data_IF_486881777245
#
_entry.id   IF_486881777245
#
_cell.length_a   1.000
_cell.length_b   1.000
_cell.length_c   1.000
_cell.angle_alpha   90.00
_cell.angle_beta   90.00
_cell.angle_gamma   90.00
#
_symmetry.space_group_name_H-M   'P 1'
#
loop_
_entity.id
_entity.type
_entity.pdbx_description
1 polymer ?
#
# COMPACT_ATOMS: atom_id res chain seq x y z
N UNK A 1 -12.32 15.47 -16.40
CA UNK A 1 -11.83 14.19 -16.20
C UNK A 1 -11.64 14.10 -14.38
N UNK A 2 -11.45 15.64 -13.99
CA UNK A 2 -10.55 15.43 -12.58
C UNK A 2 -11.41 15.78 -11.57
N UNK A 3 -12.52 15.41 -11.87
CA UNK A 3 -14.12 15.21 -10.70
C UNK A 3 -13.94 13.40 -10.28
N UNK A 4 -13.35 12.94 -10.46
CA UNK A 4 -13.05 11.03 -9.89
C UNK A 4 -12.30 11.60 -9.07
N UNK A 5 -11.12 12.49 -8.37
CA UNK A 5 -10.08 12.08 -7.44
C UNK A 5 -10.76 12.18 -6.36
N UNK A 6 -11.97 13.49 -6.19
CA UNK A 6 -12.86 13.59 -4.68
C UNK A 6 -13.84 12.59 -4.24
N UNK A 7 -14.12 11.56 -5.17
CA UNK A 7 -15.40 10.82 -4.12
C UNK A 7 -14.67 8.97 -3.88
N UNK A 8 -13.39 9.42 -3.75
CA UNK A 8 -12.98 8.21 -3.66
C UNK A 8 -12.75 8.02 -1.95
N UNK A 9 -14.20 7.01 -1.41
CA UNK A 9 -14.21 6.89 0.52
C UNK A 9 -12.76 6.32 0.87
N UNK A 10 -12.15 6.86 1.95
CA UNK A 10 -10.62 6.18 2.71
C UNK A 10 -11.53 4.67 3.34
N UNK A 11 -10.62 3.57 3.79
CA UNK A 11 -11.23 2.39 3.56
C UNK A 11 -11.34 2.50 5.53
N UNK A 12 -10.73 3.89 6.03
CA UNK A 12 -11.47 4.17 7.07
C UNK A 12 -12.42 4.40 7.07
N UNK A 13 -13.29 5.14 5.90
CA UNK A 13 -14.61 5.48 6.06
C UNK A 13 -15.20 4.56 5.41
N UNK A 14 -15.12 3.30 4.63
CA UNK A 14 -15.76 2.40 4.34
C UNK A 14 -15.97 1.43 5.51
N UNK A 15 -15.03 1.46 6.54
CA UNK A 15 -14.83 0.64 7.48
C UNK A 15 -16.11 1.42 8.40
N UNK A 16 -16.38 2.55 8.82
CA UNK A 16 -17.30 3.31 9.42
C UNK A 16 -18.63 3.05 9.27
N UNK A 17 -18.31 3.38 7.71
CA UNK A 17 -19.85 3.07 7.08
C UNK A 17 -20.68 1.26 7.47
N UNK A 18 -19.69 0.53 7.10
CA UNK A 18 -19.91 -0.78 7.26
C UNK A 18 -20.39 -1.20 8.71
N UNK A 19 -19.81 -0.53 9.67
CA UNK A 19 -19.30 -0.95 10.90
C UNK A 19 -21.30 -0.76 11.38
N UNK A 20 -21.45 0.74 10.91
CA UNK A 20 -23.27 1.77 11.02
C UNK A 20 -23.80 0.88 10.94
N UNK A 21 -23.47 0.67 9.70
CA UNK A 21 -24.70 -0.04 8.74
C UNK A 21 -25.48 -1.49 9.62
N UNK A 22 -24.18 -2.28 9.92
CA UNK A 22 -24.52 -3.53 10.67
C UNK A 22 -24.96 -3.56 11.95
N UNK A 23 -23.92 -2.44 12.76
CA UNK A 23 -25.00 -2.06 14.27
C UNK A 23 -26.31 -1.83 13.64
N UNK A 24 -26.83 -1.10 12.82
CA UNK A 24 -28.36 -0.51 12.67
C UNK A 24 -29.09 -2.05 12.45
N UNK A 25 -28.68 -2.73 11.42
CA UNK A 25 -29.40 -3.70 10.80
C UNK A 25 -29.41 -4.77 11.66
N UNK A 26 -28.12 -5.00 12.69
CA UNK A 26 -28.09 -5.92 14.14
C UNK A 26 -29.21 -5.48 14.86
N UNK A 27 -29.93 -4.20 14.88
CA UNK A 27 -30.84 -3.76 15.85
C UNK A 27 -32.05 -3.85 15.18
N UNK A 28 -32.02 -4.23 14.56
CA UNK A 28 -33.66 -4.55 13.28
C UNK A 28 -34.22 -3.07 12.76
N UNK A 29 -33.52 -2.33 12.74
CA UNK A 29 -33.66 -0.75 12.11
C UNK A 29 -34.07 -0.89 10.77
N UNK A 30 -35.01 -0.71 10.10
CA UNK A 30 -35.26 -1.00 8.33
C UNK A 30 -34.04 -0.25 7.90
N UNK A 31 -33.37 -0.82 6.65
CA UNK A 31 -32.46 -0.87 5.87
C UNK A 31 -32.44 0.95 5.40
N UNK A 32 -33.79 1.26 4.79
CA UNK A 32 -33.89 2.64 4.22
C UNK A 32 -33.81 3.48 5.64
N UNK A 33 -34.17 3.57 6.81
CA UNK A 33 -34.26 4.05 7.99
C UNK A 33 -32.71 4.37 8.25
N UNK A 34 -31.99 3.37 8.33
CA UNK A 34 -30.87 2.74 8.62
C UNK A 34 -29.44 3.95 7.50
N UNK A 35 -29.94 4.09 6.73
CA UNK A 35 -29.38 5.12 5.58
C UNK A 35 -29.07 6.17 5.92
N UNK A 36 -30.76 6.68 6.15
CA UNK A 36 -31.28 8.28 6.22
C UNK A 36 -30.72 8.46 7.28
N UNK A 37 -30.77 7.84 8.36
CA UNK A 37 -29.59 8.30 9.62
C UNK A 37 -28.24 8.50 9.23
N UNK A 38 -28.07 7.57 8.58
CA UNK A 38 -26.16 7.57 8.10
C UNK A 38 -26.25 9.22 7.73
N UNK A 39 -27.25 9.31 6.38
CA UNK A 39 -26.90 10.40 5.53
C UNK A 39 -27.20 11.44 6.30
N UNK A 40 -28.06 11.53 7.46
CA UNK A 40 -27.70 12.89 8.26
C UNK A 40 -26.89 13.06 9.07
N UNK A 41 -25.97 12.55 9.53
CA UNK A 41 -24.49 12.06 10.23
C UNK A 41 -23.41 12.54 9.26
N UNK A 42 -23.72 12.44 8.24
CA UNK A 42 -22.55 12.69 7.03
C UNK A 42 -21.79 13.84 7.28
N UNK A 43 -21.16 14.31 7.04
CA UNK A 43 -20.43 15.61 7.63
C UNK A 43 -19.47 16.30 5.90
N UNK A 44 -19.24 14.95 5.22
CA UNK A 44 -18.96 15.23 3.97
C UNK A 44 -19.61 15.78 2.35
N UNK A 45 -19.76 16.48 1.99
CA UNK A 45 -20.32 17.06 0.51
C UNK A 45 -20.37 15.61 -0.30
N UNK A 46 -19.25 14.86 -0.40
CA UNK A 46 -19.13 13.93 -1.29
C UNK A 46 -19.88 12.86 -0.83
N UNK A 47 -20.06 12.37 0.08
CA UNK A 47 -20.39 11.17 0.88
C UNK A 47 -21.67 11.34 0.71
N UNK A 48 -22.34 12.72 1.20
CA UNK A 48 -23.71 12.66 1.52
C UNK A 48 -24.34 12.52 -0.15
N UNK A 49 -23.69 12.61 -1.36
CA UNK A 49 -24.33 12.55 -2.69
C UNK A 49 -24.22 11.21 -2.89
N UNK A 50 -23.74 10.64 -2.43
CA UNK A 50 -23.76 8.95 -2.57
C UNK A 50 -24.77 8.45 -1.79
N UNK A 51 -25.08 8.45 -0.75
CA UNK A 51 -25.68 8.36 0.21
C UNK A 51 -27.32 8.91 -0.34
N UNK A 52 -27.69 10.12 -0.51
CA UNK A 52 -28.73 10.46 -1.21
C UNK A 52 -29.31 9.72 -2.39
N UNK A 53 -27.73 9.49 -3.29
CA UNK A 53 -28.39 8.33 -4.39
C UNK A 53 -28.75 7.06 -4.08
N UNK A 54 -27.77 6.20 -3.10
CA UNK A 54 -28.48 5.49 -1.90
C UNK A 54 -29.81 5.19 -1.90
N UNK A 55 -30.26 5.60 -0.95
CA UNK A 55 -31.45 6.35 -0.30
C UNK A 55 -32.70 6.54 -1.04
N UNK A 56 -32.45 7.41 -2.28
CA UNK A 56 -33.26 6.91 -3.63
C UNK A 56 -33.62 5.92 -4.24
N UNK A 57 -32.78 5.07 -4.88
CA UNK A 57 -32.89 3.88 -4.97
C UNK A 57 -33.44 2.30 -4.14
N UNK A 58 -32.92 2.49 -2.47
CA UNK A 58 -33.46 1.63 -1.88
C UNK A 58 -34.71 2.35 -2.14
N UNK A 59 -35.07 3.29 -1.72
CA UNK A 59 -36.42 3.70 -1.16
C UNK A 59 -37.49 3.45 -2.70
N UNK A 60 -36.97 3.27 -3.60
CA UNK A 60 -37.56 3.00 -4.88
C UNK A 60 -37.90 0.94 -4.74
N UNK A 61 -37.16 0.67 -4.18
CA UNK A 61 -37.34 -0.82 -3.68
C UNK A 61 -36.02 -1.48 -4.96
N UNK A 62 -34.78 -0.76 -5.60
CA UNK A 62 -33.52 -1.72 -5.35
C UNK A 62 -32.43 -2.38 -4.33
N UNK A 63 -31.64 -3.28 -4.66
CA UNK A 63 -30.64 -3.73 -3.57
C UNK A 63 -29.73 -2.78 -3.44
N UNK A 64 -30.07 -2.87 -2.32
CA UNK A 64 -28.28 -1.79 -1.58
C UNK A 64 -27.36 -1.97 -2.61
N UNK A 65 -26.85 -3.82 -2.65
CA UNK A 65 -25.63 -3.50 -3.32
C UNK A 65 -25.68 -3.15 -4.99
N UNK A 66 -26.81 -3.18 -5.76
CA UNK A 66 -26.87 -2.63 -6.88
C UNK A 66 -26.77 -1.27 -6.82
N UNK A 67 -27.32 -0.47 -6.14
CA UNK A 67 -26.94 0.92 -6.10
C UNK A 67 -25.61 1.50 -5.64
N UNK A 68 -24.78 0.39 -4.34
CA UNK A 68 -23.75 0.33 -4.39
C UNK A 68 -22.74 0.17 -5.35
N UNK A 69 -22.93 -0.85 -6.21
CA UNK A 69 -22.30 -1.35 -7.57
C UNK A 69 -22.10 -0.19 -8.38
N UNK A 70 -22.68 0.96 -8.68
CA UNK A 70 -22.30 2.38 -9.28
C UNK A 70 -21.05 2.71 -8.61
N UNK A 71 -20.89 2.65 -7.51
CA UNK A 71 -19.62 3.36 -6.94
C UNK A 71 -18.65 1.90 -6.31
N UNK A 72 -18.58 1.18 -7.51
CA UNK A 72 -17.16 0.20 -7.32
C UNK A 72 -15.90 0.87 -7.15
N UNK A 73 -15.76 1.50 -8.06
CA UNK A 73 -14.14 2.59 -7.19
C UNK A 73 -14.37 3.00 -5.58
N UNK A 74 -15.51 2.90 -4.90
CA UNK A 74 -15.13 3.63 -3.78
C UNK A 74 -15.28 2.52 -2.72
N UNK A 75 -16.22 1.76 -2.83
CA UNK A 75 -16.73 0.47 -1.78
C UNK A 75 -15.81 -1.13 -2.06
N UNK A 76 -15.73 -1.29 -3.27
CA UNK A 76 -14.56 -2.20 -4.36
C UNK A 76 -15.62 -3.29 -4.66
N UNK A 77 -15.50 -4.69 -5.44
CA UNK A 77 -16.09 -5.11 -5.47
C UNK A 77 -16.33 -6.10 -4.18
N UNK A 78 -15.09 -6.60 -3.70
CA UNK A 78 -15.31 -7.36 -2.71
C UNK A 78 -16.47 -7.24 -1.45
N UNK A 79 -16.61 -5.77 -1.43
CA UNK A 79 -17.76 -5.06 -0.40
C UNK A 79 -19.14 -5.73 -0.54
N UNK A 80 -19.11 -5.05 -2.51
CA UNK A 80 -20.66 -5.07 -2.99
C UNK A 80 -20.91 -6.31 -3.04
N UNK A 81 -20.06 -7.12 -3.19
CA UNK A 81 -20.78 -8.82 -3.55
C UNK A 81 -21.08 -9.63 -2.25
N UNK A 82 -20.27 -9.22 -0.82
CA UNK A 82 -20.62 -9.16 0.29
C UNK A 82 -22.00 -8.95 1.06
N UNK A 83 -22.19 -7.88 0.44
CA UNK A 83 -23.49 -7.26 0.79
C UNK A 83 -24.67 -8.09 -0.78
N UNK A 84 -24.39 -8.27 -1.67
CA UNK A 84 -25.32 -8.57 -2.29
C UNK A 84 -25.92 -10.16 -1.75
N UNK A 85 -24.73 -10.71 -1.54
CA UNK A 85 -25.29 -12.40 -1.01
C UNK A 85 -25.69 -12.06 -0.05
N UNK A 86 -25.43 -10.81 0.89
CA UNK A 86 -26.57 -11.12 1.77
C UNK A 86 -27.90 -10.58 1.97
N UNK A 87 -28.11 -9.57 0.84
CA UNK A 87 -29.77 -9.20 0.35
C UNK A 87 -30.35 -10.75 -0.10
N UNK A 88 -29.57 -11.28 -0.69
CA UNK A 88 -30.32 -12.53 -1.90
C UNK A 88 -30.61 -13.67 -0.77
N UNK A 89 -29.52 -13.17 0.31
CA UNK A 89 -29.85 -14.94 1.13
C UNK A 89 -30.38 -14.13 2.58
N UNK A 90 -30.45 -13.33 2.58
CA UNK A 90 -31.16 -13.07 3.76
C UNK A 90 -30.53 -13.03 4.90
N UNK A 91 -29.51 -12.71 4.82
CA UNK A 91 -28.39 -12.13 5.67
C UNK A 91 -27.51 -11.64 5.92
N UNK A 92 -28.10 -10.19 5.82
CA UNK A 92 -27.60 -9.06 5.50
C UNK A 92 -26.93 -8.89 6.67
N UNK A 93 -27.20 -8.67 8.14
CA UNK A 93 -26.82 -8.84 9.31
C UNK A 93 -25.43 -9.23 9.37
N UNK A 94 -25.55 -10.39 9.65
CA UNK A 94 -24.15 -11.29 9.27
C UNK A 94 -22.96 -10.95 8.55
N UNK A 95 -23.10 -10.68 7.15
CA UNK A 95 -22.26 -10.06 6.12
C UNK A 95 -22.30 -8.99 6.41
N UNK A 96 -23.14 -7.48 6.84
CA UNK A 96 -21.71 -6.51 7.11
C UNK A 96 -21.17 -6.68 8.30
N UNK A 97 -21.49 -7.52 9.63
CA UNK A 97 -20.69 -7.93 10.90
C UNK A 97 -19.79 -8.48 9.93
N UNK A 98 -19.74 -8.99 9.61
CA UNK A 98 -18.49 -10.08 8.74
C UNK A 98 -17.62 -8.97 7.90
N UNK A 99 -18.23 -8.30 6.80
CA UNK A 99 -17.69 -7.18 6.00
C UNK A 99 -17.04 -6.21 7.07
N UNK A 100 -17.57 -5.81 8.36
CA UNK A 100 -16.57 -4.66 9.25
C UNK A 100 -15.45 -4.80 9.72
N UNK A 101 -15.68 -6.44 9.97
CA UNK A 101 -14.11 -6.99 10.72
C UNK A 101 -13.09 -7.15 9.78
N UNK A 102 -13.43 -7.70 8.42
CA UNK A 102 -12.90 -7.74 7.40
C UNK A 102 -12.13 -6.52 6.83
N UNK A 103 -12.91 -5.47 6.57
CA UNK A 103 -11.80 -3.83 6.31
C UNK A 103 -11.23 -3.09 7.13
N UNK A 104 -12.28 -3.69 8.55
CA UNK A 104 -10.62 -3.21 10.05
C UNK A 104 -9.73 -3.67 9.62
N UNK A 105 -9.05 -4.97 9.80
CA UNK A 105 -8.36 -5.82 10.06
C UNK A 105 -7.39 -5.28 8.74
N UNK A 106 -8.31 -5.24 7.11
CA UNK A 106 -6.96 -4.96 6.37
C UNK A 106 -7.01 -3.18 6.42
N UNK A 107 -8.06 -2.84 7.21
CA UNK A 107 -6.89 -0.86 7.18
C UNK A 107 -6.34 -1.10 8.41
N UNK A 108 -6.06 -2.01 9.51
CA UNK A 108 -4.69 -2.02 10.31
C UNK A 108 -3.85 -2.40 10.00
N UNK A 109 -3.68 -3.38 8.90
CA UNK A 109 -2.83 -4.23 7.98
C UNK A 109 -1.98 -2.70 7.44
N UNK A 110 -3.13 -2.44 6.87
CA UNK A 110 -2.25 -1.20 6.06
C UNK A 110 -1.76 -0.17 7.17
N UNK A 111 -2.34 0.36 7.90
CA UNK A 111 -2.03 1.37 9.03
C UNK A 111 -0.44 0.97 9.55
N UNK A 112 -0.16 -0.49 9.84
CA UNK A 112 1.02 -1.22 10.38
C UNK A 112 2.23 -1.07 9.21
N UNK A 113 2.10 -1.44 7.87
CA UNK A 113 3.31 -1.15 6.92
C UNK A 113 3.27 0.30 6.32
N UNK A 114 2.52 1.51 6.94
CA UNK A 114 2.38 2.96 6.56
C UNK A 114 3.14 3.17 7.79
N UNK A 115 2.94 2.94 8.95
CA UNK A 115 3.52 3.40 10.00
C UNK A 115 5.01 2.96 10.25
N UNK A 116 5.33 1.83 10.15
CA UNK A 116 6.24 1.27 9.77
C UNK A 116 7.74 2.38 8.83
N UNK A 117 6.73 2.91 7.91
CA UNK A 117 7.89 3.75 6.64
C UNK A 117 7.75 5.14 7.30
N UNK A 118 7.21 5.75 8.80
CA UNK A 118 7.09 6.93 9.07
C UNK A 118 8.59 7.60 9.52
N UNK A 119 9.37 6.81 10.64
CA UNK A 119 10.73 6.87 11.01
C UNK A 119 11.63 6.93 10.26
N UNK A 120 12.04 6.07 9.16
CA UNK A 120 13.17 6.06 7.54
C UNK A 120 12.80 7.18 6.70
N UNK A 121 11.76 7.89 6.70
CA UNK A 121 11.17 8.77 6.29
C UNK A 121 11.72 10.03 6.51
N UNK A 122 11.10 10.45 8.04
CA UNK A 122 11.47 11.75 8.80
C UNK A 122 13.22 11.60 8.98
N UNK A 123 13.82 10.31 9.70
CA UNK A 123 15.45 10.42 9.69
C UNK A 123 15.95 11.05 8.42
N UNK A 124 15.52 10.37 7.30
CA UNK A 124 16.14 10.47 6.09
C UNK A 124 16.06 12.01 5.77
N UNK A 125 14.98 12.68 6.09
CA UNK A 125 14.53 14.02 5.23
C UNK A 125 15.10 14.84 6.67
N UNK A 126 15.16 14.40 7.53
CA UNK A 126 15.79 15.38 8.95
C UNK A 126 17.64 15.30 8.43
N UNK A 127 18.27 14.47 7.87
CA UNK A 127 19.42 13.93 7.76
C UNK A 127 19.81 15.37 6.42
N UNK A 128 19.45 14.21 5.16
CA UNK A 128 19.23 15.49 3.76
C UNK A 128 19.10 17.04 4.12
N UNK A 129 17.98 17.15 4.81
CA UNK A 129 17.48 18.92 5.20
C UNK A 129 19.00 19.56 6.15
N UNK A 130 19.61 18.70 6.73
CA UNK A 130 21.03 19.61 7.47
C UNK A 130 21.51 19.51 7.12
N UNK A 131 22.07 18.37 6.53
CA UNK A 131 23.06 18.37 5.15
C UNK A 131 23.30 19.08 3.87
N UNK A 132 21.86 19.71 3.85
CA UNK A 132 21.60 20.54 2.51
C UNK A 132 22.04 21.99 2.99
N UNK A 133 21.39 22.20 4.06
CA UNK A 133 21.69 23.47 5.09
C UNK A 133 22.65 23.49 5.04
N UNK A 134 23.81 23.01 6.05
CA UNK A 134 25.53 23.16 6.33
C UNK A 134 25.89 23.47 4.18
N UNK A 135 25.75 22.61 3.48
CA UNK A 135 26.14 22.53 1.66
C UNK A 135 25.70 23.95 1.56
N UNK A 136 24.33 24.08 1.43
CA UNK A 136 24.05 25.47 0.75
C UNK A 136 24.07 26.67 1.56
N UNK A 137 24.07 26.80 2.80
CA UNK A 137 24.01 28.35 3.81
C UNK A 137 25.41 28.52 4.26
N UNK A 138 25.68 27.21 5.27
CA UNK A 138 27.01 27.61 6.32
C UNK A 138 28.14 27.05 5.32
N UNK A 139 28.73 26.10 4.55
CA UNK A 139 29.90 26.12 3.94
C UNK A 139 30.27 26.90 3.07
N UNK A 140 29.49 28.08 2.23
CA UNK A 140 29.80 29.16 1.27
C UNK A 140 30.15 30.23 1.81
N UNK A 141 30.05 30.45 3.60
CA UNK A 141 30.33 31.51 4.10
C UNK A 141 31.66 31.43 4.42
N UNK A 142 32.05 29.51 4.62
CA UNK A 142 33.69 29.69 4.97
C UNK A 142 34.60 29.66 3.94
N UNK A 143 33.93 29.04 2.36
CA UNK A 143 35.05 29.24 1.25
C UNK A 143 35.22 30.06 0.87
N UNK A 144 35.26 31.96 1.04
CA UNK A 144 36.00 32.69 1.02
C UNK A 144 37.50 32.83 1.35
N UNK A 145 37.06 32.31 2.59
CA UNK A 145 38.29 31.80 4.08
C UNK A 145 39.44 30.92 3.00
N UNK A 146 38.65 29.51 2.31
CA UNK A 146 39.66 28.75 1.58
C UNK A 146 40.13 29.34 0.20
N UNK A 147 39.46 30.20 -0.18
CA UNK A 147 39.93 30.43 -1.45
C UNK A 147 40.99 31.87 -1.25
N UNK A 148 41.21 32.62 -0.38
CA UNK A 148 42.21 33.85 0.08
C UNK A 148 43.89 32.98 0.56
N UNK A 149 43.73 31.48 0.83
CA UNK A 149 44.92 31.19 1.40
C UNK A 149 45.52 30.22 0.58
N UNK A 150 45.07 30.22 -1.05
CA UNK A 150 45.63 29.36 -1.77
C UNK A 150 46.03 28.11 -1.98
N UNK A 151 46.02 27.40 -1.52
CA UNK A 151 45.60 25.69 -0.88
C UNK A 151 45.26 25.29 -2.11
N UNK A 152 45.20 23.85 -2.52
CA UNK A 152 45.02 22.86 -3.05
C UNK A 152 43.87 22.01 -2.34
N UNK A 153 42.30 22.48 -2.70
CA UNK A 153 41.33 22.00 -1.56
C UNK A 153 41.03 20.51 -2.18
N UNK A 154 41.30 19.42 -1.12
CA UNK A 154 40.65 17.99 -1.08
C UNK A 154 39.78 17.93 -2.28
N UNK A 155 39.67 16.70 -2.97
CA UNK A 155 38.76 16.36 -3.90
C UNK A 155 37.54 15.99 -2.77
N UNK A 156 37.39 15.82 -1.87
CA UNK A 156 36.28 16.11 -0.93
C UNK A 156 35.33 17.11 -1.19
N UNK A 157 36.64 17.99 -0.78
CA UNK A 157 36.04 19.80 -0.73
C UNK A 157 35.63 20.09 -1.79
N UNK A 158 36.57 19.61 -2.78
CA UNK A 158 35.90 19.99 -4.78
C UNK A 158 34.22 19.96 -4.53
N UNK A 159 34.39 18.45 -4.31
CA UNK A 159 33.36 17.49 -4.74
C UNK A 159 31.86 18.42 -3.81
N UNK A 160 32.23 18.81 -2.72
CA UNK A 160 31.43 19.12 -2.11
C UNK A 160 30.76 20.47 -2.72
N UNK A 161 31.65 21.47 -2.78
CA UNK A 161 31.28 22.70 -3.49
C UNK A 161 30.86 22.44 -4.53
N UNK A 162 30.43 21.88 -5.36
CA UNK A 162 30.08 21.46 -6.82
C UNK A 162 29.14 20.83 -6.53
N UNK A 163 28.87 20.38 -5.47
CA UNK A 163 27.55 19.58 -5.03
C UNK A 163 26.44 20.59 -4.57
N UNK A 164 27.28 22.36 -3.73
CA UNK A 164 26.81 23.09 -2.78
C UNK A 164 26.27 24.40 -4.20
N UNK A 165 27.49 24.30 -5.19
CA UNK A 165 26.79 25.33 -5.98
C UNK A 165 26.04 24.75 -6.90
N UNK A 166 25.67 23.14 -7.24
CA UNK A 166 24.67 23.36 -8.05
C UNK A 166 23.43 23.03 -7.50
N UNK A 167 23.52 23.01 -6.20
CA UNK A 167 22.17 23.04 -5.29
C UNK A 167 21.96 24.73 -4.66
N UNK A 168 22.41 25.39 -4.75
CA UNK A 168 22.27 26.90 -4.62
C UNK A 168 21.38 27.50 -5.79
N UNK A 169 22.09 26.73 -7.12
CA UNK A 169 21.38 27.31 -8.46
C UNK A 169 19.96 26.59 -8.76
N UNK A 170 20.33 25.47 -8.96
CA UNK A 170 19.27 24.52 -9.27
C UNK A 170 18.41 23.46 -8.40
N UNK A 171 18.76 24.06 -6.78
CA UNK A 171 17.81 23.36 -5.75
C UNK A 171 16.33 23.36 -5.79
N UNK A 172 15.97 24.37 -6.35
CA UNK A 172 14.30 24.76 -6.91
C UNK A 172 14.20 24.16 -7.47
N UNK A 173 14.77 24.20 -8.97
CA UNK A 173 14.68 23.36 -9.51
C UNK A 173 14.67 21.43 -9.18
N UNK A 174 15.41 21.40 -8.88
CA UNK A 174 15.20 19.34 -8.45
C UNK A 174 14.76 19.33 -7.62
N UNK A 175 14.16 20.29 -6.31
CA UNK A 175 12.93 20.15 -5.92
C UNK A 175 11.37 20.14 -6.43
N UNK A 176 11.10 20.92 -7.70
CA UNK A 176 10.01 20.74 -8.47
C UNK A 176 10.29 19.52 -9.62
N UNK A 177 11.44 19.13 -9.95
CA UNK A 177 11.89 17.99 -11.03
C UNK A 177 11.96 17.13 -9.78
N UNK A 178 11.85 16.51 -8.49
CA UNK A 178 11.61 15.16 -7.67
C UNK A 178 10.37 15.04 -7.94
N UNK A 179 9.33 16.17 -7.43
CA UNK A 179 8.26 16.36 -7.07
C UNK A 179 7.45 16.00 -8.90
N UNK A 180 8.04 17.08 -9.43
CA UNK A 180 7.30 16.04 -11.24
C UNK A 180 7.55 15.50 -11.24
N UNK A 181 8.94 14.51 -11.15
CA UNK A 181 9.14 13.04 -11.30
C UNK A 181 8.28 12.17 -10.78
N UNK A 182 8.48 12.47 -9.52
CA UNK A 182 7.38 11.65 -8.51
C UNK A 182 5.76 11.22 -8.91
N UNK A 183 5.40 12.58 -9.31
CA UNK A 183 3.74 12.60 -9.95
C UNK A 183 3.71 11.95 -11.11
N UNK A 184 4.60 12.25 -12.02
CA UNK A 184 4.80 11.16 -13.69
C UNK A 184 4.93 9.62 -13.21
N UNK A 185 5.84 9.53 -12.04
CA UNK A 185 5.98 7.86 -11.86
C UNK A 185 4.36 7.43 -11.09
N UNK A 186 3.87 7.91 -10.58
CA UNK A 186 2.56 7.62 -9.64
C UNK A 186 1.59 7.61 -10.95
N UNK A 187 1.88 8.33 -11.98
CA UNK A 187 0.89 8.44 -13.22
C UNK A 187 0.83 7.40 -14.12
N UNK A 188 2.08 6.87 -14.55
CA UNK A 188 2.79 6.10 -15.09
C UNK A 188 2.90 4.57 -14.83
N UNK A 189 2.69 4.08 -13.26
CA UNK A 189 2.14 3.52 -12.63
C UNK A 189 1.10 3.09 -12.60
N UNK A 190 0.35 4.10 -12.50
CA UNK A 190 -1.05 3.95 -12.48
C UNK A 190 -1.86 3.87 -14.17
N UNK A 191 -1.16 4.54 -14.90
CA UNK A 191 -1.54 4.13 -15.74
C UNK A 191 -1.11 3.36 -17.66
N UNK A 192 0.22 3.45 -17.26
CA UNK A 192 1.04 2.10 -18.25
C UNK A 192 0.76 0.88 -17.51
N UNK A 193 0.27 -0.17 -18.14
CA UNK A 193 0.25 -1.63 -17.49
C UNK A 193 1.32 -2.19 -17.64
N UNK A 194 2.57 -2.41 -18.35
CA UNK A 194 3.79 -2.80 -18.44
C UNK A 194 4.66 -1.98 -17.40
N UNK A 195 4.58 -1.01 -17.21
CA UNK A 195 5.81 -0.30 -16.53
C UNK A 195 5.28 -0.98 -15.22
N UNK A 196 3.73 -0.80 -14.55
CA UNK A 196 2.86 -1.10 -13.56
C UNK A 196 3.24 -2.88 -12.96
N UNK A 197 3.45 -3.76 -13.99
CA UNK A 197 3.80 -5.13 -14.09
C UNK A 197 5.25 -5.50 -14.00
N UNK A 198 6.36 -4.19 -14.70
CA UNK A 198 7.42 -4.35 -14.19
C UNK A 198 8.19 -4.17 -13.10
N UNK A 199 7.41 -3.02 -12.37
CA UNK A 199 7.95 -3.01 -11.26
C UNK A 199 7.07 -3.57 -9.97
N UNK A 200 6.00 -3.80 -10.15
CA UNK A 200 5.56 -4.96 -9.44
C UNK A 200 6.63 -6.27 -9.21
N UNK A 201 6.55 -6.35 -10.60
CA UNK A 201 8.06 -7.74 -10.72
C UNK A 201 9.32 -7.98 -9.95
N UNK A 202 9.93 -6.26 -9.86
CA UNK A 202 10.69 -6.09 -9.33
C UNK A 202 10.77 -6.02 -7.81
N UNK A 203 9.52 -5.22 -7.36
CA UNK A 203 9.43 -5.13 -5.99
C UNK A 203 9.16 -6.84 -5.37
N UNK A 204 8.64 -7.80 -5.76
CA UNK A 204 8.57 -9.04 -5.59
C UNK A 204 10.26 -9.70 -5.47
N UNK A 205 10.85 -9.25 -6.47
CA UNK A 205 12.25 -9.95 -6.48
C UNK A 205 12.89 -9.30 -5.76
N UNK A 206 13.32 -8.12 -5.07
CA UNK A 206 14.46 -7.56 -3.90
C UNK A 206 13.89 -8.15 -2.82
N UNK A 207 15.19 -8.90 -2.68
CA UNK A 207 15.58 -9.26 -0.95
C UNK A 207 15.24 -8.46 0.29
N UNK A 208 14.59 -9.16 1.27
CA UNK A 208 13.38 -8.41 1.97
C UNK A 208 12.19 -7.87 1.39
N UNK A 209 11.69 -6.95 0.70
CA UNK A 209 10.33 -6.37 0.39
C UNK A 209 9.95 -7.15 -0.30
N UNK A 210 10.38 -7.88 -1.37
CA UNK A 210 9.94 -9.43 -2.01
C UNK A 210 8.90 -10.42 -1.43
N UNK A 211 9.50 -10.82 -0.24
CA UNK A 211 9.05 -11.80 1.12
C UNK A 211 7.90 -10.84 1.72
N UNK A 212 7.68 -9.46 1.91
CA UNK A 212 6.87 -8.58 2.37
C UNK A 212 5.59 -8.44 1.67
N UNK A 213 6.12 -8.50 0.19
CA UNK A 213 5.04 -7.95 -0.87
C UNK A 213 3.89 -9.56 -0.78
N UNK A 214 4.68 -10.46 -0.98
CA UNK A 214 4.35 -11.75 -1.31
C UNK A 214 3.77 -12.03 -0.13
N UNK A 215 3.61 -12.40 0.88
CA UNK A 215 2.76 -12.91 2.41
C UNK A 215 1.93 -11.59 1.95
N UNK A 216 1.87 -10.28 1.91
CA UNK A 216 0.99 -9.24 1.63
C UNK A 216 -0.07 -9.89 0.60
N UNK A 217 0.36 -10.16 -0.56
CA UNK A 217 -0.60 -10.49 -1.54
C UNK A 217 -1.29 -11.85 -1.49
N UNK A 218 -0.69 -12.89 -0.69
CA UNK A 218 -0.92 -13.97 -0.12
C UNK A 218 -2.16 -13.98 0.74
N UNK A 219 -2.36 -13.17 1.94
CA UNK A 219 -2.74 -13.13 3.03
C UNK A 219 -4.17 -12.15 2.28
N UNK A 220 -3.85 -11.45 0.90
CA UNK A 220 -5.15 -10.59 0.58
C UNK A 220 -5.92 -11.80 -0.18
N UNK A 221 -4.96 -12.65 -1.06
CA UNK A 221 -6.10 -13.45 -2.02
C UNK A 221 -6.50 -14.31 -1.25
N UNK A 222 -5.99 -14.94 -0.29
CA UNK A 222 -6.26 -16.01 0.83
C UNK A 222 -7.38 -16.37 0.98
N UNK A 223 -7.24 -14.65 1.93
CA UNK A 223 -8.82 -13.72 2.31
C UNK A 223 -9.31 -13.70 1.41
N UNK A 224 -9.50 -12.61 0.59
CA UNK A 224 -10.92 -13.05 -0.36
C UNK A 224 -11.42 -14.02 -1.07
N UNK A 225 -10.78 -15.03 -1.78
CA UNK A 225 -11.22 -15.66 -2.03
C UNK A 225 -11.66 -17.00 -1.03
N UNK A 226 -10.99 -17.37 -0.07
CA UNK A 226 -11.91 -18.13 1.44
C UNK A 226 -12.95 -16.98 2.08
N UNK A 227 -13.36 -16.31 1.72
CA UNK A 227 -14.64 -15.36 2.59
C UNK A 227 -15.60 -15.83 1.16
N UNK A 228 -15.31 -15.32 0.06
CA UNK A 228 -16.30 -15.36 -1.34
C UNK A 228 -16.65 -16.92 -0.87
N UNK A 229 -15.57 -18.32 -1.24
CA UNK A 229 -16.30 -19.25 -1.18
C UNK A 229 -17.36 -19.89 0.67
N UNK A 230 -16.33 -18.94 1.74
CA UNK A 230 -17.30 -19.37 2.69
C UNK A 230 -18.76 -18.92 2.48
N UNK A 231 -18.83 -17.81 1.77
CA UNK A 231 -20.78 -17.09 1.46
C UNK A 231 -21.24 -17.60 0.17
N UNK A 232 -20.37 -19.21 0.04
CA UNK A 232 -21.21 -20.34 -0.80
C UNK A 232 -21.34 -19.73 -2.41
N UNK A 233 -20.50 -18.42 -2.70
CA UNK A 233 -20.12 -18.37 -3.89
C UNK A 233 -19.34 -19.50 -5.16
N UNK A 234 -20.15 -19.36 -6.22
CA UNK A 234 -19.61 -20.19 -6.82
C UNK A 234 -18.07 -20.14 -6.99
N UNK A 235 -17.16 -21.22 -7.03
CA UNK A 235 -16.08 -21.14 -7.01
C UNK A 235 -15.06 -20.33 -8.30
N UNK A 236 -15.46 -19.90 -10.00
CA UNK A 236 -15.44 -19.50 -10.71
C UNK A 236 -15.54 -18.14 -10.44
N UNK A 237 -16.64 -17.90 -9.84
CA UNK A 237 -17.08 -16.51 -9.99
C UNK A 237 -16.44 -15.78 -8.28
N UNK A 238 -16.04 -16.44 -7.93
CA UNK A 238 -14.98 -16.06 -6.41
C UNK A 238 -13.76 -16.23 -6.69
N UNK A 239 -13.39 -16.66 -7.93
CA UNK A 239 -11.66 -16.60 -8.33
C UNK A 239 -11.82 -14.99 -9.01
N UNK A 240 -13.01 -14.76 -9.90
CA UNK A 240 -12.54 -13.84 -10.77
C UNK A 240 -13.18 -12.33 -10.06
N UNK A 241 -13.73 -12.63 -9.19
CA UNK A 241 -14.02 -11.56 -7.96
C UNK A 241 -13.15 -11.05 -7.25
N UNK A 242 -12.00 -11.99 -7.22
CA UNK A 242 -10.57 -11.70 -6.00
C UNK A 242 -9.81 -11.22 -7.27
N UNK A 243 -9.59 -11.82 -8.45
CA UNK A 243 -8.86 -10.78 -9.36
C UNK A 243 -8.95 -9.48 -9.33
N UNK A 244 -10.06 -9.24 -9.63
CA UNK A 244 -10.90 -7.77 -9.46
C UNK A 244 -10.42 -6.64 -8.44
N UNK A 245 -10.11 -7.46 -7.14
CA UNK A 245 -9.97 -7.25 -5.69
C UNK A 245 -8.60 -6.67 -5.76
N UNK A 246 -7.74 -7.65 -6.08
CA UNK A 246 -6.11 -7.47 -6.40
C UNK A 246 -5.75 -6.41 -7.12
N UNK A 247 -4.96 -5.88 -6.49
CA UNK A 247 -3.51 -4.76 -6.87
C UNK A 247 -2.71 -4.75 -7.65
N UNK A 248 -2.07 -5.65 -7.27
CA UNK A 248 -0.71 -6.30 -7.99
C UNK A 248 -1.17 -6.67 -9.01
N UNK A 249 -0.80 -6.48 -10.41
CA UNK A 249 -0.94 -6.95 -11.50
C UNK A 249 -0.48 -8.58 -12.32
N UNK A 250 0.54 -8.87 -11.27
CA UNK A 250 1.08 -10.41 -11.62
C UNK A 250 -0.04 -11.28 -11.40
N UNK A 251 -0.45 -11.01 -9.45
CA UNK A 251 -1.22 -12.17 -8.87
C UNK A 251 -2.67 -11.95 -9.75
N UNK A 252 -3.28 -10.33 -10.24
CA UNK A 252 -4.60 -10.21 -11.23
C UNK A 252 -4.26 -11.20 -12.02
N UNK A 253 -3.38 -11.05 -12.82
CA UNK A 253 -2.87 -11.83 -14.60
C UNK A 253 -3.34 -13.98 -13.74
N UNK A 254 -2.59 -14.00 -13.09
CA UNK A 254 -2.23 -15.29 -12.57
C UNK A 254 -3.81 -15.73 -11.97
N UNK A 255 -4.15 -15.09 -11.36
CA UNK A 255 -5.04 -15.62 -10.54
C UNK A 255 -6.51 -15.30 -11.59
N UNK A 256 -6.88 -14.59 -13.01
CA UNK A 256 -7.40 -14.73 -13.82
C UNK A 256 -7.57 -16.36 -14.23
N UNK A 257 -6.02 -16.13 -14.71
CA UNK A 257 -5.71 -17.74 -15.17
C UNK A 257 -6.28 -18.93 -14.36
N UNK A 258 -6.09 -18.61 -13.35
CA UNK A 258 -6.99 -19.79 -12.34
C UNK A 258 -8.55 -19.90 -12.40
N UNK A 259 -9.20 -18.80 -12.37
CA UNK A 259 -10.28 -19.10 -12.73
C UNK A 259 -10.35 -19.21 -14.03
N UNK A 260 -9.84 -19.39 -15.46
CA UNK A 260 -10.07 -19.86 -16.57
C UNK A 260 -9.64 -21.22 -16.00
N UNK A 261 -9.03 -21.93 -15.63
CA UNK A 261 -8.61 -23.22 -15.31
C UNK A 261 -9.34 -23.99 -14.66
N UNK A 262 -10.29 -23.32 -13.47
CA UNK A 262 -11.46 -23.95 -12.70
C UNK A 262 -12.16 -24.32 -13.77
N UNK A 263 -12.94 -23.29 -14.18
CA UNK A 263 -13.95 -23.20 -15.12
C UNK A 263 -13.91 -24.61 -16.35
N UNK A 264 -12.49 -24.87 -16.25
CA UNK A 264 -12.29 -26.31 -17.64
C UNK A 264 -12.30 -27.51 -16.53
N UNK A 265 -12.60 -27.33 -15.40
CA UNK A 265 -12.39 -28.32 -14.39
C UNK A 265 -10.99 -29.16 -13.67
N UNK A 266 -10.19 -28.12 -14.02
CA UNK A 266 -8.89 -28.35 -13.31
C UNK A 266 -8.92 -28.27 -11.89
N UNK A 267 -7.86 -28.90 -10.85
CA UNK A 267 -8.05 -28.61 -9.95
C UNK A 267 -7.47 -27.34 -9.51
N UNK A 268 -7.57 -26.21 -8.11
CA UNK A 268 -6.94 -25.58 -7.80
C UNK A 268 -5.37 -24.96 -7.69
N UNK A 269 -5.62 -26.26 -7.15
CA UNK A 269 -3.74 -27.02 -6.00
C UNK A 269 -2.96 -27.02 -7.00
N UNK A 270 -3.74 -28.06 -7.93
CA UNK A 270 -2.44 -27.98 -9.59
C UNK A 270 -2.06 -27.10 -10.17
N UNK A 271 -2.85 -26.06 -10.06
CA UNK A 271 -2.67 -24.81 -11.01
C UNK A 271 -1.46 -23.74 -9.96
N UNK A 272 -2.20 -23.82 -8.75
CA UNK A 272 -1.16 -22.83 -8.01
C UNK A 272 0.56 -23.44 -7.89
N UNK A 273 0.44 -24.65 -7.88
CA UNK A 273 1.70 -25.21 -8.23
C UNK A 273 2.39 -25.00 -9.74
N UNK A 274 2.20 -24.69 -10.28
CA UNK A 274 2.64 -24.14 -11.98
C UNK A 274 3.62 -22.98 -11.61
N UNK A 275 2.83 -21.98 -10.62
CA UNK A 275 3.99 -20.43 -10.27
C UNK A 275 4.40 -20.60 -8.63
N UNK A 276 5.56 -21.72 -8.31
CA UNK A 276 5.84 -21.41 -7.23
C UNK A 276 6.80 -20.30 -6.27
N UNK A 277 7.18 -19.34 -7.74
CA UNK A 277 7.29 -18.18 -7.54
C UNK A 277 6.50 -16.96 -7.03
N UNK A 278 5.12 -17.24 -6.74
CA UNK A 278 4.18 -16.84 -6.78
C UNK A 278 2.76 -17.21 -5.17
N UNK A 279 2.97 -18.21 -5.17
CA UNK A 279 2.49 -19.63 -4.59
C UNK A 279 3.41 -20.11 -3.76
N UNK A 280 4.07 -19.93 -2.22
CA UNK A 280 4.41 -20.91 -1.66
C UNK A 280 4.13 -22.45 -1.61
N UNK A 281 4.93 -23.78 -1.90
CA UNK A 281 4.89 -24.87 -1.57
C UNK A 281 3.67 -25.22 -0.55
N UNK A 282 3.48 -24.71 0.74
CA UNK A 282 2.29 -24.41 1.45
C UNK A 282 0.90 -24.59 0.77
N UNK A 283 1.30 -23.39 0.32
CA UNK A 283 -0.58 -22.64 -0.81
C UNK A 283 -0.76 -24.14 -1.32
N UNK A 284 -0.37 -24.35 -2.53
CA UNK A 284 -0.67 -25.83 -2.97
C UNK A 284 -1.38 -26.93 -2.40
N UNK A 285 -0.25 -27.66 -1.57
CA UNK A 285 -0.54 -28.45 -0.04
C UNK A 285 -1.90 -28.61 0.61
N UNK A 286 -1.85 -27.48 1.17
CA UNK A 286 -3.23 -26.90 2.06
C UNK A 286 -4.78 -26.76 1.33
N UNK A 287 -4.28 -25.95 -0.11
CA UNK A 287 -5.54 -26.06 -1.01
C UNK A 287 -6.11 -27.63 -1.29
N UNK A 288 -5.00 -28.27 -1.41
CA UNK A 288 -5.08 -29.54 -2.53
C UNK A 288 -5.97 -30.60 -1.34
N UNK A 289 -5.64 -30.40 0.03
CA UNK A 289 -6.52 -30.57 1.34
C UNK A 289 -7.95 -30.17 1.59
N UNK A 290 -7.77 -28.86 1.17
CA UNK A 290 -9.09 -27.74 1.38
C UNK A 290 -10.26 -28.53 0.39
N UNK A 291 -9.69 -28.87 -0.78
CA UNK A 291 -9.91 -28.93 -1.77
C UNK A 291 -11.45 -30.84 -1.70
N UNK A 292 -9.95 -31.42 -1.44
CA UNK A 292 -10.02 -33.34 -1.15
C UNK A 292 -11.44 -32.79 -0.04
N UNK A 293 -11.47 -32.58 1.27
CA UNK A 293 -12.06 -32.09 2.84
C UNK A 293 -13.59 -31.66 2.35
N UNK A 294 -13.48 -31.01 1.07
CA UNK A 294 -14.79 -30.09 0.59
C UNK A 294 -14.68 -28.56 1.78
N UNK A 295 -13.56 -28.15 2.23
CA UNK A 295 -13.37 -27.02 3.31
C UNK A 295 -12.21 -26.04 2.85
N UNK A 296 -12.38 -25.83 1.37
CA UNK A 296 -11.83 -25.02 0.98
C UNK A 296 -11.32 -23.56 1.35
N UNK A 297 -12.92 -23.21 1.54
CA UNK A 297 -12.78 -21.76 2.33
C UNK A 297 -12.42 -21.39 3.96
N UNK A 298 -12.36 -22.21 4.25
CA UNK A 298 -11.85 -22.43 5.92
C UNK A 298 -10.25 -22.40 5.75
N UNK A 299 -9.55 -23.41 5.17
CA UNK A 299 -7.99 -23.53 4.88
C UNK A 299 -7.69 -22.33 3.90
N UNK A 300 -8.47 -21.75 3.16
CA UNK A 300 -7.94 -19.94 2.33
C UNK A 300 -7.81 -19.10 4.02
N UNK A 301 -8.99 -19.39 4.80
CA UNK A 301 -8.89 -18.58 5.85
C UNK A 301 -7.76 -18.54 6.80
N UNK A 302 -7.45 -19.91 6.77
CA UNK A 302 -6.48 -20.22 8.10
C UNK A 302 -4.97 -19.80 7.26
N UNK A 303 -4.73 -20.19 6.26
CA UNK A 303 -3.54 -19.39 4.85
C UNK A 303 -3.59 -17.90 5.15
N UNK A 304 -4.73 -17.40 5.51
CA UNK A 304 -4.61 -15.60 5.51
C UNK A 304 -4.42 -15.23 6.42
N UNK A 305 -4.78 -15.89 7.74
CA UNK A 305 -4.10 -15.33 8.98
C UNK A 305 -2.94 -15.96 9.87
N UNK A 306 -2.53 -16.94 8.96
CA UNK A 306 -0.63 -17.55 9.03
C UNK A 306 0.41 -16.41 8.08
N UNK A 307 -0.59 -16.11 6.54
CA UNK A 307 0.43 -14.83 6.12
C UNK A 307 0.53 -13.55 6.66
N UNK A 308 -1.01 -13.07 7.15
CA UNK A 308 -1.35 -12.06 8.31
C UNK A 308 -0.06 -12.01 9.17
N UNK A 309 0.37 -13.03 10.13
CA UNK A 309 1.03 -12.82 10.76
C UNK A 309 2.26 -13.01 10.16
N UNK A 310 2.72 -13.56 9.40
CA UNK A 310 4.07 -13.37 8.81
C UNK A 310 4.14 -12.11 8.15
N UNK A 311 3.41 -11.34 7.71
CA UNK A 311 3.61 -9.81 7.52
C UNK A 311 3.73 -8.55 8.22
N UNK A 312 3.03 -9.68 9.93
CA UNK A 312 3.25 -8.65 10.71
C UNK A 312 4.79 -8.97 11.58
N UNK A 313 5.06 -10.02 11.32
CA UNK A 313 6.61 -10.56 11.48
C UNK A 313 7.73 -9.77 10.90
N UNK A 314 7.54 -9.63 9.26
CA UNK A 314 8.44 -8.77 8.54
C UNK A 314 8.53 -7.40 8.57
N UNK A 315 7.27 -7.17 9.06
CA UNK A 315 7.21 -5.12 9.13
C UNK A 315 8.24 -5.24 10.73
N UNK A 316 7.61 -5.85 11.33
CA UNK A 316 8.69 -5.31 12.37
C UNK A 316 10.22 -5.86 12.18
N UNK A 317 10.79 -6.96 11.93
CA UNK A 317 12.04 -6.94 11.47
C UNK A 317 12.38 -6.15 10.23
N UNK A 318 11.64 -6.02 9.71
CA UNK A 318 11.73 -4.71 8.24
C UNK A 318 12.43 -3.54 9.10
N UNK A 319 11.47 -2.95 10.15
CA UNK A 319 11.86 -1.41 11.21
C UNK A 319 12.66 -1.64 11.81
N UNK A 320 12.95 -2.72 12.22
CA UNK A 320 14.50 -3.01 12.92
C UNK A 320 16.01 -3.14 12.12
N UNK A 321 15.81 -4.09 10.81
CA UNK A 321 16.97 -3.93 9.98
C UNK A 321 16.89 -2.36 9.49
N UNK A 322 16.09 -1.74 9.18
CA UNK A 322 16.29 -0.49 8.23
C UNK A 322 17.24 0.38 8.89
N UNK A 323 17.32 0.15 10.91
CA UNK A 323 17.89 1.19 11.57
C UNK A 323 18.97 1.56 11.14
N UNK A 324 19.88 0.15 11.38
CA UNK A 324 21.13 -0.07 10.96
C UNK A 324 21.76 0.47 9.94
N UNK A 325 21.38 0.74 8.68
CA UNK A 325 21.47 0.80 7.35
C UNK A 325 21.41 2.29 7.19
N UNK A 326 20.15 2.56 8.16
CA UNK A 326 20.65 4.47 8.03
C UNK A 326 21.31 4.78 9.03
N UNK A 327 21.89 4.16 9.99
CA UNK A 327 22.78 4.81 10.80
C UNK A 327 24.16 4.64 10.17
N UNK A 328 24.22 3.90 8.78
CA UNK A 328 25.56 3.60 8.34
C UNK A 328 25.61 4.50 7.33
N UNK A 329 24.48 4.90 6.64
CA UNK A 329 24.03 5.86 5.58
C UNK A 329 24.53 7.65 6.16
N UNK A 330 23.80 7.31 7.51
CA UNK A 330 23.78 9.08 7.88
C UNK A 330 25.38 9.07 8.38
N UNK A 331 26.30 7.76 9.06
CA UNK A 331 27.75 8.16 8.87
C UNK A 331 28.30 8.21 8.04
N UNK A 332 27.88 7.66 6.94
CA UNK A 332 28.73 8.08 5.11
C UNK A 332 28.24 9.67 5.73
N UNK A 333 27.72 10.07 5.06
CA UNK A 333 27.13 11.36 4.66
C UNK A 333 27.38 12.47 5.15
N UNK A 334 27.41 12.37 6.76
CA UNK A 334 27.81 13.35 7.83
C UNK A 334 29.53 13.23 8.07
N UNK A 335 29.96 12.15 8.29
CA UNK A 335 31.39 11.99 8.17
C UNK A 335 32.23 12.50 6.42
N UNK A 336 31.67 12.02 5.36
CA UNK A 336 31.87 12.98 4.47
C UNK A 336 31.70 14.37 4.04
N UNK A 337 30.43 14.93 5.10
CA UNK A 337 30.62 16.23 5.24
C UNK A 337 32.10 16.84 5.85
N UNK A 338 31.98 16.04 7.45
CA UNK A 338 32.87 16.65 8.12
C UNK A 338 34.38 16.03 7.51
N UNK A 339 34.68 15.53 6.85
CA UNK A 339 36.28 15.54 6.41
C UNK A 339 36.02 16.82 5.28
N UNK A 340 35.11 16.66 4.38
CA UNK A 340 35.12 17.79 3.20
C UNK A 340 35.10 19.14 4.11
N UNK A 341 34.60 19.64 5.23
CA UNK A 341 34.73 20.74 6.14
C UNK A 341 36.48 21.08 6.86
N UNK A 342 36.71 19.74 7.11
CA UNK A 342 37.82 19.63 8.80
C UNK A 342 39.13 19.80 8.04
N UNK A 343 39.24 18.66 6.85
CA UNK A 343 40.79 18.73 6.28
C UNK A 343 41.54 19.69 5.76
N UNK A 344 40.53 20.75 5.03
CA UNK A 344 41.10 21.78 4.28
C UNK A 344 41.46 22.42 5.70
N UNK A 345 40.78 22.76 6.52
CA UNK A 345 41.25 23.44 8.48
C UNK A 345 42.41 23.37 8.88
N UNK A 346 42.77 21.30 8.95
CA UNK A 346 44.05 20.59 9.11
C UNK A 346 45.14 21.63 8.25
N UNK A 347 45.12 21.61 6.68
CA UNK A 347 46.52 21.51 6.07
C UNK A 347 46.42 23.09 5.88
N UNK A 348 45.41 24.37 6.24
CA UNK A 348 46.36 25.47 6.57
C UNK A 348 46.48 25.82 7.78
N UNK A 349 46.41 25.02 8.80
CA UNK A 349 47.14 24.75 10.04
C UNK A 349 48.03 24.63 10.06
N UNK A 350 48.49 23.45 9.19
CA UNK A 350 50.16 22.59 9.17
C UNK A 350 51.14 23.76 8.19
N UNK A 351 50.18 24.22 7.42
CA UNK A 351 51.08 25.13 6.00
C UNK A 351 51.48 26.86 6.82
N UNK A 352 50.98 27.11 8.21
CA UNK A 352 51.49 27.84 8.73
C UNK A 352 52.47 27.96 10.47
N UNK A 353 52.92 26.70 10.73
CA UNK A 353 53.97 26.65 11.22
C UNK A 353 55.19 26.71 10.18
N UNK A 354 56.62 27.27 10.52
CA UNK A 354 56.97 27.29 9.32
C UNK A 354 57.85 26.14 10.00
#
# INVERSE_FOLDING_TARGET
MFKNLFTKLSLKDQVLFTKRLAFLIRADVPILESLKMMQRQTRSRARAKILDKVVEDVSNGQYLSASLSRYNNTFGEFAINIIKVGEEGGILDKNLEYLAEELKKRHELKKKVIGAMIYPIFITVATLGITGIITTYVFPKIMPIFNSLGANLPPTTRLLIAMSNFLVHYGIFVIFGVIAAGILLILAYKKIKPFNYAVSRIFLAVPIFGHLALSYQMANFCRTFGLLLNCNLGIVTAANITANSTTNLVYKREIYKLAEEISKGRKISQHLDTSPTLFPEMVPQLVAIGETTGNLGKTLLYLSDHYEAEVNDLTKNLSSAIEPVLLVFMGVIVGFVAVSVITPIYELTQNLHP
#
